data_IF_916786692642
#
_entry.id   IF_916786692642
#
_cell.length_a   1.000
_cell.length_b   1.000
_cell.length_c   1.000
_cell.angle_alpha   90.00
_cell.angle_beta   90.00
_cell.angle_gamma   90.00
#
_symmetry.space_group_name_H-M   'P 1'
#
loop_
_entity.id
_entity.type
_entity.pdbx_description
1 polymer ?
#
# COMPACT_ATOMS: atom_id res chain seq x y z
N UNK A 1 -4.33 33.91 72.08
CA UNK A 1 -5.73 33.38 70.69
C UNK A 1 -5.18 32.67 69.30
N UNK A 2 -4.93 31.76 69.32
CA UNK A 2 -5.08 30.95 68.18
C UNK A 2 -5.83 31.09 67.08
N UNK A 3 -5.67 31.71 65.63
CA UNK A 3 -6.16 32.06 64.88
C UNK A 3 -6.11 30.73 63.86
N UNK A 4 -7.18 29.65 63.21
CA UNK A 4 -7.00 28.88 62.37
C UNK A 4 -7.19 29.11 61.09
N UNK A 5 -6.44 28.93 60.29
CA UNK A 5 -6.47 29.83 58.68
C UNK A 5 -7.16 28.52 58.20
N UNK A 6 -8.48 28.43 57.95
CA UNK A 6 -9.40 27.69 57.14
C UNK A 6 -9.09 27.53 55.64
N UNK A 7 -7.94 26.69 55.44
CA UNK A 7 -7.92 26.29 53.90
C UNK A 7 -9.09 26.01 53.38
N UNK A 8 -9.37 26.95 52.07
CA UNK A 8 -10.29 26.91 51.41
C UNK A 8 -9.92 26.03 50.36
N UNK A 9 -10.34 24.59 50.63
CA UNK A 9 -10.10 23.68 49.04
C UNK A 9 -11.36 23.70 47.84
N UNK A 10 -10.97 24.75 47.05
CA UNK A 10 -12.11 24.85 46.04
C UNK A 10 -12.31 23.71 45.43
N UNK A 11 -13.83 23.05 45.87
CA UNK A 11 -14.18 22.08 45.07
C UNK A 11 -14.36 22.52 43.82
N UNK A 12 -13.91 20.92 42.87
CA UNK A 12 -13.82 21.03 41.19
C UNK A 12 -15.19 21.36 40.88
N UNK A 13 -15.68 21.90 39.92
CA UNK A 13 -17.20 22.08 39.54
C UNK A 13 -17.59 21.37 39.12
N UNK A 14 -18.57 20.36 39.73
CA UNK A 14 -19.00 19.15 38.96
C UNK A 14 -19.68 19.59 37.60
N UNK A 15 -19.30 18.32 36.74
CA UNK A 15 -20.00 18.80 35.10
C UNK A 15 -21.63 18.16 35.60
N UNK A 16 -22.27 18.83 34.79
CA UNK A 16 -23.75 18.39 34.65
C UNK A 16 -23.64 17.52 33.43
N UNK A 17 -24.89 16.74 33.81
CA UNK A 17 -25.45 15.60 33.05
C UNK A 17 -24.99 15.69 31.62
N UNK A 18 -25.79 16.67 31.26
CA UNK A 18 -25.60 16.97 29.47
C UNK A 18 -23.55 17.13 29.22
N UNK A 19 -22.92 18.04 30.10
CA UNK A 19 -21.31 18.18 30.35
C UNK A 19 -20.93 16.63 29.93
N UNK A 20 -21.16 15.51 30.95
CA UNK A 20 -20.65 14.47 30.97
C UNK A 20 -21.05 13.47 29.50
N UNK A 21 -22.59 14.01 29.12
CA UNK A 21 -22.94 12.70 27.80
C UNK A 21 -21.97 13.64 27.13
N UNK A 22 -22.02 14.75 27.27
CA UNK A 22 -20.98 14.98 25.40
C UNK A 22 -19.51 14.89 25.93
N UNK A 23 -19.14 15.14 27.10
CA UNK A 23 -17.34 14.61 27.10
C UNK A 23 -17.54 12.95 26.83
N UNK A 24 -18.43 11.69 27.32
CA UNK A 24 -18.63 10.93 26.90
C UNK A 24 -18.56 10.48 25.28
N UNK A 25 -19.22 11.25 24.94
CA UNK A 25 -19.45 11.22 23.01
C UNK A 25 -18.61 11.52 22.63
N UNK A 26 -17.89 12.50 22.92
CA UNK A 26 -16.71 13.20 21.98
C UNK A 26 -15.41 11.64 22.77
N UNK A 27 -15.31 11.31 23.44
CA UNK A 27 -14.62 10.17 24.03
C UNK A 27 -14.62 8.86 22.93
N UNK A 28 -16.20 8.53 22.98
CA UNK A 28 -16.41 7.61 21.92
C UNK A 28 -15.90 8.01 20.31
N UNK A 29 -16.44 9.46 20.09
CA UNK A 29 -15.71 9.36 18.37
C UNK A 29 -14.48 9.71 18.56
N UNK A 30 -13.78 9.54 19.27
CA UNK A 30 -12.30 10.16 19.38
C UNK A 30 -11.63 8.28 19.42
N UNK A 31 -12.12 7.73 19.83
CA UNK A 31 -12.20 6.14 19.90
C UNK A 31 -12.32 5.22 18.94
N UNK A 32 -13.25 5.71 18.22
CA UNK A 32 -13.55 5.16 16.87
C UNK A 32 -13.00 5.60 15.77
N UNK A 33 -12.51 6.96 15.78
CA UNK A 33 -11.55 7.31 14.79
C UNK A 33 -10.58 7.18 14.70
N UNK A 34 -9.67 6.76 16.14
CA UNK A 34 -8.23 5.84 16.29
C UNK A 34 -8.54 4.44 15.92
N UNK A 35 -9.65 4.34 16.06
CA UNK A 35 -9.93 2.39 15.20
C UNK A 35 -9.81 2.39 13.79
N UNK A 36 -10.29 3.33 13.15
CA UNK A 36 -10.74 3.44 11.94
C UNK A 36 -9.11 4.00 11.48
N UNK A 37 -8.14 5.09 11.76
CA UNK A 37 -6.57 5.45 11.18
C UNK A 37 -6.02 3.97 11.75
N UNK A 38 -6.20 3.19 12.84
CA UNK A 38 -5.84 1.96 12.39
C UNK A 38 -6.04 1.29 11.55
N UNK A 39 -7.01 0.84 11.64
CA UNK A 39 -7.68 -0.17 10.39
C UNK A 39 -7.27 0.42 9.49
N UNK A 40 -7.21 1.81 8.39
CA UNK A 40 -6.31 2.16 7.62
C UNK A 40 -5.10 1.80 7.39
N UNK A 41 -4.36 2.06 8.37
CA UNK A 41 -2.54 1.34 8.17
C UNK A 41 -2.66 0.15 8.56
N UNK A 42 -3.54 -0.79 8.91
CA UNK A 42 -3.55 -2.07 8.80
C UNK A 42 -3.94 -2.48 7.62
N UNK A 43 -4.45 -1.85 6.54
CA UNK A 43 -4.96 -2.65 5.71
C UNK A 43 -4.34 -2.14 4.36
N UNK A 44 -3.80 -1.16 4.57
CA UNK A 44 -2.35 -0.49 3.55
C UNK A 44 -0.98 -1.76 3.62
N UNK A 45 -0.68 -1.75 5.06
CA UNK A 45 0.22 -3.21 4.88
C UNK A 45 0.27 -4.30 4.78
N UNK A 46 -1.36 -4.96 4.83
CA UNK A 46 -1.39 -6.06 4.30
C UNK A 46 -1.14 -6.46 3.19
N UNK A 47 -0.86 -5.88 2.08
CA UNK A 47 -0.46 -6.09 0.44
C UNK A 47 1.02 -5.99 0.10
N UNK A 48 1.66 -6.90 -0.07
CA UNK A 48 2.83 -7.02 0.16
C UNK A 48 3.43 -6.43 -1.58
N UNK A 49 2.49 -6.98 -2.42
CA UNK A 49 2.29 -6.67 -3.58
C UNK A 49 2.63 -5.23 -4.43
N UNK A 50 2.53 -4.57 -3.56
CA UNK A 50 2.73 -2.71 -2.89
C UNK A 50 3.74 -2.45 -2.75
N UNK A 51 4.46 -3.07 -2.06
CA UNK A 51 5.87 -3.04 -1.39
C UNK A 51 7.53 -3.07 -2.30
N UNK A 52 7.30 -3.35 -3.87
CA UNK A 52 8.43 -3.94 -4.59
C UNK A 52 9.60 -2.59 -4.46
N UNK A 53 8.83 -1.40 -4.89
CA UNK A 53 9.79 -0.48 -4.56
C UNK A 53 10.59 -0.32 -3.61
N UNK A 54 10.21 -0.41 -2.29
CA UNK A 54 10.71 -0.18 -1.18
C UNK A 54 11.55 -1.13 -0.86
N UNK A 55 11.22 -2.40 -1.16
CA UNK A 55 12.33 -3.75 -1.30
C UNK A 55 13.16 -3.64 -1.99
N UNK A 56 13.15 -2.91 -3.61
CA UNK A 56 14.58 -2.82 -4.14
C UNK A 56 15.11 -1.92 -3.92
N UNK A 57 14.41 -0.46 -3.78
CA UNK A 57 15.27 0.58 -2.70
C UNK A 57 16.64 0.32 -1.68
N UNK A 58 15.59 -0.71 -0.69
CA UNK A 58 17.21 -0.95 0.46
C UNK A 58 17.31 -0.31 1.15
N UNK A 59 18.22 -0.22 0.73
CA UNK A 59 19.41 1.52 1.67
C UNK A 59 19.38 2.42 1.29
N UNK A 60 19.38 2.92 -0.49
CA UNK A 60 19.21 3.61 -1.61
C UNK A 60 18.45 4.90 -0.44
N UNK A 61 19.03 6.39 -0.58
CA UNK A 61 18.52 7.71 -0.55
C UNK A 61 17.38 7.93 -2.01
N UNK A 62 17.46 7.53 -2.95
CA UNK A 62 17.02 7.60 -3.83
C UNK A 62 15.52 7.15 -3.93
N UNK A 63 15.00 7.65 -4.65
CA UNK A 63 13.12 7.63 -4.60
C UNK A 63 13.16 6.78 -5.50
N UNK A 64 12.45 5.62 -5.65
CA UNK A 64 11.76 4.53 -6.61
C UNK A 64 10.28 4.46 -6.73
N UNK A 65 9.30 4.22 -7.60
CA UNK A 65 8.28 3.89 -7.75
C UNK A 65 8.07 2.50 -9.00
N UNK A 66 7.09 1.86 -8.12
CA UNK A 66 6.26 0.60 -8.81
C UNK A 66 4.92 1.03 -9.83
N UNK A 67 5.34 1.22 -10.75
CA UNK A 67 4.35 1.02 -12.07
C UNK A 67 3.77 -0.11 -12.89
N UNK A 68 2.29 -0.33 -12.75
CA UNK A 68 1.95 -1.52 -13.37
C UNK A 68 1.16 -0.71 -14.59
N UNK A 69 0.98 -1.87 -15.79
CA UNK A 69 0.21 -1.60 -16.90
C UNK A 69 -0.54 -2.85 -16.71
N UNK A 70 -1.89 -2.79 -17.19
CA UNK A 70 -2.72 -3.76 -17.23
C UNK A 70 -2.79 -3.35 -18.79
N UNK A 71 -3.34 -4.78 -20.01
CA UNK A 71 -3.37 -4.72 -20.94
C UNK A 71 -4.93 -5.62 -21.12
N UNK A 72 -5.92 -5.10 -22.27
CA UNK A 72 -6.57 -6.28 -22.91
C UNK A 72 -6.54 -7.29 -23.28
N UNK A 73 -7.00 -8.14 -23.12
CA UNK A 73 -6.59 -9.34 -24.34
C UNK A 73 -6.46 -8.94 -26.03
N UNK A 74 -7.10 -7.88 -26.60
CA UNK A 74 -6.58 -7.72 -27.64
C UNK A 74 -5.58 -7.12 -27.88
N UNK A 75 -4.36 -6.74 -26.94
CA UNK A 75 -3.85 -6.02 -27.05
C UNK A 75 -2.53 -7.08 -27.90
N UNK A 76 -1.73 -6.11 -28.90
CA UNK A 76 -0.46 -6.89 -29.50
C UNK A 76 0.86 -6.52 -28.70
N UNK A 77 0.74 -6.17 -27.60
CA UNK A 77 2.30 -5.65 -26.74
C UNK A 77 2.80 -7.24 -26.26
N UNK A 78 3.79 -7.23 -26.54
CA UNK A 78 4.66 -8.76 -26.89
C UNK A 78 5.96 -8.71 -25.89
N UNK A 79 6.53 -10.25 -25.62
CA UNK A 79 7.82 -9.58 -24.84
C UNK A 79 9.15 -8.65 -25.99
N UNK A 80 8.83 -8.82 -27.04
CA UNK A 80 9.99 -7.94 -27.71
C UNK A 80 9.33 -6.20 -27.65
N UNK A 81 8.55 -6.02 -26.94
CA UNK A 81 8.16 -4.69 -26.90
C UNK A 81 8.72 -4.34 -25.31
N UNK A 82 8.57 -5.32 -24.72
CA UNK A 82 9.54 -5.34 -23.36
C UNK A 82 10.94 -5.10 -23.89
N UNK A 83 11.39 -5.79 -24.57
CA UNK A 83 12.67 -5.57 -24.58
C UNK A 83 13.32 -4.52 -25.17
N UNK A 84 12.22 -4.15 -26.11
CA UNK A 84 12.15 -2.28 -27.40
C UNK A 84 12.06 -1.66 -25.84
N UNK A 85 10.99 -1.65 -25.01
CA UNK A 85 11.40 -0.77 -23.90
C UNK A 85 12.42 -0.34 -22.78
N UNK A 86 12.83 -1.87 -22.42
CA UNK A 86 14.18 -2.07 -21.85
C UNK A 86 15.17 -0.87 -22.14
N UNK A 87 15.60 -1.27 -23.58
CA UNK A 87 16.69 -0.24 -24.49
C UNK A 87 16.50 1.25 -24.53
N UNK A 88 14.86 1.39 -24.36
CA UNK A 88 14.27 3.20 -24.54
C UNK A 88 14.39 3.39 -23.06
N UNK A 89 14.88 2.55 -22.19
CA UNK A 89 14.45 2.98 -20.85
C UNK A 89 15.69 3.92 -19.99
N UNK A 90 16.99 2.54 -20.49
CA UNK A 90 17.99 2.67 -20.17
C UNK A 90 18.75 3.85 -21.20
N UNK A 91 18.23 4.25 -22.27
CA UNK A 91 18.93 5.59 -22.70
C UNK A 91 17.99 6.54 -21.85
N UNK A 92 17.16 6.87 -21.52
CA UNK A 92 16.16 7.48 -20.54
C UNK A 92 17.07 7.70 -19.49
N UNK A 93 17.47 7.04 -18.85
CA UNK A 93 18.07 6.87 -17.28
C UNK A 93 19.61 7.82 -17.48
N UNK A 94 20.14 7.28 -18.67
CA UNK A 94 21.14 7.77 -19.05
C UNK A 94 21.22 9.70 -19.26
N UNK A 95 20.27 9.55 -20.35
CA UNK A 95 20.14 11.14 -20.19
C UNK A 95 19.39 12.19 -19.30
N UNK A 96 19.11 11.41 -18.13
CA UNK A 96 18.73 11.86 -16.82
C UNK A 96 19.68 11.72 -15.98
N UNK A 97 21.16 11.75 -16.20
CA UNK A 97 22.18 11.79 -15.54
C UNK A 97 22.06 10.62 -14.31
N UNK A 98 21.25 9.77 -14.61
CA UNK A 98 21.72 8.58 -13.44
C UNK A 98 22.25 7.32 -13.85
N UNK A 99 22.94 7.22 -12.63
CA UNK A 99 23.96 5.81 -12.90
C UNK A 99 23.37 4.61 -12.41
N UNK A 100 23.67 3.82 -12.54
CA UNK A 100 23.59 2.33 -11.96
C UNK A 100 24.63 2.11 -11.10
N UNK A 101 24.33 1.68 -9.86
CA UNK A 101 25.41 0.99 -8.85
C UNK A 101 26.07 -0.24 -9.34
N UNK A 102 27.82 0.08 -8.89
CA UNK A 102 28.57 -0.99 -9.50
C UNK A 102 28.17 -2.46 -9.61
N UNK A 103 27.83 -3.08 -10.77
CA UNK A 103 27.21 -4.21 -10.58
C UNK A 103 25.82 -4.42 -10.27
N UNK A 104 24.67 -3.49 -10.37
CA UNK A 104 23.71 -3.30 -10.10
C UNK A 104 22.85 -2.68 -10.96
N UNK A 105 21.42 -2.78 -10.96
CA UNK A 105 20.74 -1.89 -11.71
C UNK A 105 19.56 -0.70 -11.42
N UNK A 106 19.45 -0.08 -11.88
CA UNK A 106 18.58 1.26 -11.65
C UNK A 106 16.95 0.52 -11.72
N UNK A 107 16.70 0.02 -12.34
CA UNK A 107 15.67 -0.71 -12.41
C UNK A 107 15.19 -1.98 -12.41
N UNK A 108 14.21 -2.74 -12.25
CA UNK A 108 14.30 -4.28 -12.14
C UNK A 108 12.51 -4.46 -12.81
N UNK A 109 12.04 -5.24 -13.76
CA UNK A 109 10.62 -5.36 -14.18
C UNK A 109 10.58 -6.82 -14.07
N UNK A 110 9.34 -6.94 -14.55
CA UNK A 110 8.17 -8.72 -14.28
C UNK A 110 7.07 -8.52 -15.28
N UNK A 111 6.49 -9.04 -15.99
CA UNK A 111 5.73 -9.40 -16.77
C UNK A 111 4.85 -10.92 -16.67
N UNK A 112 3.75 -10.79 -16.68
CA UNK A 112 2.88 -11.98 -16.63
C UNK A 112 1.61 -12.22 -17.42
N UNK A 113 1.18 -13.22 -17.90
CA UNK A 113 -0.22 -13.89 -18.33
C UNK A 113 -0.48 -14.96 -17.77
N UNK A 114 -2.01 -15.17 -18.38
CA UNK A 114 -3.15 -16.08 -17.58
C UNK A 114 -3.58 -17.34 -18.91
N UNK A 115 -3.48 -17.95 -18.46
CA UNK A 115 -4.06 -18.92 -19.27
C UNK A 115 -4.72 -20.07 -18.54
N UNK A 116 -5.53 -20.79 -19.21
CA UNK A 116 -6.15 -22.40 -18.10
C UNK A 116 -5.25 -23.89 -18.80
N UNK A 117 -5.16 -24.66 -18.20
CA UNK A 117 -4.36 -25.79 -18.95
C UNK A 117 -5.20 -26.84 -17.98
N UNK A 118 -4.62 -27.79 -18.78
CA UNK A 118 -5.22 -29.15 -18.12
C UNK A 118 -3.70 -29.96 -17.72
N UNK A 119 -3.55 -30.64 -16.11
CA UNK A 119 -2.42 -30.71 -15.51
C UNK A 119 -2.92 -31.86 -15.59
N UNK A 120 -2.27 -32.82 -15.56
CA UNK A 120 -2.74 -34.65 -15.23
C UNK A 120 -0.89 -35.17 -14.14
N UNK A 121 -1.26 -35.78 -13.27
CA UNK A 121 -0.13 -36.99 -12.57
C UNK A 121 -0.88 -37.92 -12.12
N UNK A 122 -0.59 -38.48 -12.81
CA UNK A 122 -1.15 -39.92 -11.85
C UNK A 122 -2.66 -40.39 -13.11
N UNK A 123 -3.54 -40.64 -12.00
CA UNK A 123 -4.87 -40.92 -12.42
C UNK A 123 -5.95 -39.28 -13.01
N UNK A 124 -5.04 -38.25 -11.84
CA UNK A 124 -5.84 -37.08 -11.45
C UNK A 124 -5.67 -36.50 -12.59
N UNK A 125 -6.80 -35.56 -13.43
CA UNK A 125 -6.70 -34.12 -13.91
C UNK A 125 -7.36 -33.75 -13.58
N UNK A 126 -7.05 -32.38 -13.70
CA UNK A 126 -7.04 -30.95 -13.18
C UNK A 126 -7.39 -29.74 -14.37
N UNK A 127 -8.49 -28.96 -13.95
CA UNK A 127 -7.98 -27.89 -15.35
C UNK A 127 -8.00 -26.84 -14.52
N UNK A 128 -6.51 -25.93 -14.59
CA UNK A 128 -5.84 -25.16 -13.48
C UNK A 128 -5.47 -23.97 -14.62
N UNK A 129 -5.88 -22.57 -13.43
CA UNK A 129 -5.69 -21.12 -13.76
C UNK A 129 -4.23 -21.10 -13.64
N UNK A 130 -3.54 -21.01 -14.67
CA UNK A 130 -1.72 -21.07 -14.92
C UNK A 130 -1.65 -19.49 -15.18
N UNK A 131 -0.43 -18.88 -14.29
CA UNK A 131 -0.06 -17.71 -14.61
C UNK A 131 1.22 -18.00 -15.03
N UNK A 132 1.88 -17.64 -16.66
CA UNK A 132 2.91 -17.46 -16.78
C UNK A 132 3.86 -16.14 -16.29
N UNK A 133 4.83 -16.22 -16.12
CA UNK A 133 5.79 -14.96 -15.05
C UNK A 133 7.24 -15.13 -16.26
N UNK A 134 7.71 -13.37 -16.10
CA UNK A 134 8.49 -13.59 -16.44
C UNK A 134 9.34 -12.22 -15.88
N UNK A 135 10.96 -11.64 -16.02
CA UNK A 135 11.59 -10.94 -14.96
C UNK A 135 11.35 -11.30 -13.49
N UNK A 136 11.67 -10.36 -12.63
CA UNK A 136 11.60 -10.57 -11.26
C UNK A 136 10.31 -10.50 -10.63
N UNK A 137 9.39 -11.65 -11.14
CA UNK A 137 7.67 -11.26 -10.77
C UNK A 137 7.53 -11.69 -9.20
N UNK A 138 8.37 -12.86 -8.72
CA UNK A 138 8.25 -12.95 -6.91
C UNK A 138 8.99 -11.51 -6.16
N UNK A 139 9.79 -10.81 -6.79
CA UNK A 139 10.19 -9.62 -6.01
C UNK A 139 8.89 -8.71 -5.83
N UNK A 140 7.80 -8.37 -6.79
CA UNK A 140 6.57 -7.88 -7.24
C UNK A 140 5.36 -8.38 -6.54
N UNK A 141 5.46 -10.01 -6.35
CA UNK A 141 4.72 -10.99 -5.67
C UNK A 141 4.91 -11.89 -4.95
N UNK A 142 5.99 -11.24 -3.43
CA UNK A 142 6.54 -11.74 -2.70
C UNK A 142 5.22 -13.15 -2.05
N UNK A 143 5.02 -14.24 -2.44
CA UNK A 143 4.50 -15.36 -1.32
C UNK A 143 5.08 -16.19 -0.43
N UNK A 144 4.68 -17.05 0.14
CA UNK A 144 5.24 -17.47 0.98
C UNK A 144 5.19 -18.44 0.48
N UNK A 145 7.20 -19.31 0.71
CA UNK A 145 7.76 -20.45 -0.31
C UNK A 145 7.13 -21.74 0.77
N UNK A 146 6.52 -22.55 0.75
CA UNK A 146 6.12 -23.85 1.29
C UNK A 146 7.17 -25.13 1.67
N UNK A 147 7.78 -25.04 0.12
CA UNK A 147 8.47 -25.96 0.13
C UNK A 147 9.23 -26.01 -1.45
N UNK A 148 10.74 -26.20 -1.83
CA UNK A 148 11.61 -25.98 -3.09
C UNK A 148 11.73 -24.64 -3.13
N UNK A 149 11.90 -24.07 -3.93
CA UNK A 149 12.07 -22.64 -4.81
C UNK A 149 11.42 -21.85 -5.47
N UNK A 150 11.53 -21.05 -5.63
CA UNK A 150 10.58 -20.00 -6.88
C UNK A 150 11.24 -20.38 -8.02
N UNK A 151 10.73 -19.75 -9.17
CA UNK A 151 10.75 -19.52 -10.53
C UNK A 151 11.51 -18.28 -10.75
N UNK A 152 12.88 -18.44 -11.18
CA UNK A 152 14.17 -17.15 -11.61
C UNK A 152 13.32 -16.93 -13.08
N UNK A 153 14.21 -15.51 -13.30
CA UNK A 153 14.67 -15.26 -15.19
C UNK A 153 15.80 -16.23 -15.34
N UNK A 154 16.53 -16.22 -14.57
CA UNK A 154 18.10 -16.94 -14.75
C UNK A 154 18.11 -18.53 -14.70
N UNK A 155 17.10 -19.24 -14.54
CA UNK A 155 16.73 -20.56 -14.43
C UNK A 155 17.36 -21.07 -16.32
N UNK A 156 17.89 -21.92 -15.42
CA UNK A 156 18.85 -23.10 -16.68
C UNK A 156 17.60 -24.06 -17.22
N UNK A 157 16.23 -23.67 -16.12
CA UNK A 157 15.38 -25.13 -16.62
C UNK A 157 13.88 -23.97 -16.20
N UNK A 158 13.47 -23.48 -17.76
CA UNK A 158 12.41 -22.26 -17.83
C UNK A 158 11.24 -23.60 -17.58
N UNK A 159 11.20 -25.13 -18.18
CA UNK A 159 10.11 -25.75 -17.74
C UNK A 159 9.69 -26.53 -16.30
N UNK A 160 10.38 -25.46 -15.66
CA UNK A 160 9.67 -25.88 -14.02
C UNK A 160 8.37 -25.28 -13.53
N UNK A 161 7.51 -26.23 -12.64
CA UNK A 161 6.39 -24.99 -12.34
C UNK A 161 6.13 -24.55 -11.11
N UNK A 162 5.63 -24.12 -10.48
CA UNK A 162 5.33 -23.87 -8.92
C UNK A 162 3.95 -24.23 -8.47
N UNK A 163 3.50 -24.82 -7.74
CA UNK A 163 2.01 -24.83 -7.42
C UNK A 163 1.66 -24.18 -6.16
N UNK A 164 0.59 -24.39 -6.50
CA UNK A 164 0.22 -23.38 -4.97
C UNK A 164 -0.43 -24.86 -4.25
N UNK A 165 -0.59 -24.62 -2.77
CA UNK A 165 -0.94 -25.66 -1.96
C UNK A 165 -1.93 -26.32 -2.02
N UNK A 166 -3.22 -25.57 -2.54
CA UNK A 166 -4.50 -26.70 -2.85
C UNK A 166 -3.93 -27.50 -4.44
N UNK A 167 -3.30 -27.10 -5.36
CA UNK A 167 -3.24 -27.90 -6.72
C UNK A 167 -1.63 -28.75 -5.86
N UNK A 168 -1.09 -28.88 -5.13
CA UNK A 168 0.26 -29.67 -4.76
C UNK A 168 -0.84 -30.82 -3.94
N UNK A 169 -1.94 -30.53 -2.83
CA UNK A 169 -2.70 -31.01 -2.03
C UNK A 169 -3.11 -32.31 -2.80
N UNK A 170 -4.12 -31.88 -4.09
CA UNK A 170 -4.88 -32.37 -4.93
C UNK A 170 -4.52 -33.50 -5.62
N UNK A 171 -3.35 -33.08 -6.17
CA UNK A 171 -2.40 -34.04 -7.44
C UNK A 171 -1.68 -34.82 -6.12
N UNK A 172 -1.04 -34.69 -5.44
CA UNK A 172 -0.09 -35.55 -4.64
C UNK A 172 -0.19 -36.20 -3.09
N UNK A 173 -1.37 -35.27 -2.59
CA UNK A 173 -1.94 -35.76 -1.55
C UNK A 173 -0.37 -34.80 -0.05
N UNK A 174 0.50 -33.84 -0.99
CA UNK A 174 1.52 -33.56 0.21
C UNK A 174 1.76 -32.04 -0.48
N UNK A 175 2.29 -31.68 0.61
CA UNK A 175 3.20 -30.02 0.30
C UNK A 175 5.00 -30.02 -0.30
N UNK A 176 4.87 -31.12 0.36
CA UNK A 176 6.81 -31.62 0.14
C UNK A 176 6.47 -32.32 -1.64
N UNK A 177 6.64 -31.81 -2.43
CA UNK A 177 7.02 -32.26 -3.68
C UNK A 177 8.14 -31.72 -4.84
N UNK A 178 8.61 -30.85 -4.43
CA UNK A 178 9.66 -30.38 -5.24
C UNK A 178 10.27 -31.45 -5.78
N UNK A 179 11.00 -31.01 -6.80
CA UNK A 179 11.18 -32.61 -7.98
C UNK A 179 10.36 -33.39 -8.77
N UNK A 180 8.89 -33.62 -7.89
CA UNK A 180 8.25 -34.51 -8.77
C UNK A 180 7.48 -33.66 -9.76
N UNK A 181 7.08 -34.56 -10.90
CA UNK A 181 6.71 -33.88 -12.06
C UNK A 181 5.07 -34.26 -12.47
N UNK A 182 4.53 -33.29 -13.00
CA UNK A 182 3.16 -32.89 -13.59
C UNK A 182 3.41 -33.09 -15.21
N UNK A 183 2.22 -33.33 -15.70
CA UNK A 183 2.18 -33.72 -17.14
C UNK A 183 1.07 -32.59 -18.05
N UNK A 184 1.63 -31.68 -18.68
CA UNK A 184 0.76 -30.67 -18.98
C UNK A 184 0.76 -30.80 -21.22
N UNK A 185 -0.27 -31.84 -21.38
CA UNK A 185 -0.46 -32.14 -23.14
C UNK A 185 0.80 -33.35 -23.16
N UNK A 186 1.69 -33.10 -23.76
CA UNK A 186 2.71 -34.13 -23.97
C UNK A 186 3.82 -33.96 -23.58
N UNK A 187 4.05 -32.99 -22.54
CA UNK A 187 5.05 -32.35 -21.75
C UNK A 187 5.17 -32.89 -20.38
N UNK A 188 6.28 -32.92 -20.00
CA UNK A 188 6.51 -33.20 -18.13
C UNK A 188 7.38 -32.10 -17.78
N UNK A 189 6.90 -31.54 -16.67
CA UNK A 189 7.39 -30.21 -16.06
C UNK A 189 7.53 -30.82 -14.53
N UNK A 190 8.98 -30.37 -13.97
CA UNK A 190 8.90 -30.89 -13.00
C UNK A 190 8.93 -29.57 -11.86
N UNK A 191 8.39 -30.02 -10.58
CA UNK A 191 8.07 -29.19 -9.74
C UNK A 191 9.06 -28.39 -8.89
N UNK A 192 8.98 -27.01 -9.19
CA UNK A 192 10.26 -26.38 -8.41
C UNK A 192 9.96 -26.49 -6.93
N UNK A 193 8.73 -25.95 -6.41
CA UNK A 193 7.96 -25.77 -5.48
C UNK A 193 6.64 -25.84 -5.22
N UNK A 194 6.29 -25.22 -4.07
CA UNK A 194 4.96 -24.98 -3.18
C UNK A 194 4.99 -24.15 -2.72
N UNK A 195 4.00 -22.90 -2.97
CA UNK A 195 3.74 -21.85 -2.16
C UNK A 195 2.06 -21.66 -1.78
N UNK A 196 1.99 -20.94 -0.58
CA UNK A 196 1.05 -20.33 0.21
C UNK A 196 0.67 -19.35 -0.46
N UNK A 197 -1.07 -19.29 -1.01
CA UNK A 197 -1.36 -17.80 -1.30
C UNK A 197 -1.81 -16.97 -0.24
N UNK A 198 -2.10 -15.59 -0.13
CA UNK A 198 -1.47 -14.65 0.43
C UNK A 198 -3.55 -15.10 0.79
N UNK A 199 -3.51 -14.75 2.41
CA UNK A 199 -4.49 -15.48 3.12
C UNK A 199 -5.13 -13.77 4.01
N UNK A 200 -4.81 -12.61 3.57
CA UNK A 200 -5.44 -11.41 3.29
C UNK A 200 -6.81 -11.33 2.95
N UNK A 201 -7.91 -10.52 3.69
CA UNK A 201 -8.85 -10.65 3.31
C UNK A 201 -9.27 -9.95 1.58
N UNK A 202 -8.51 -9.13 1.24
CA UNK A 202 -8.62 -8.90 0.02
C UNK A 202 -8.01 -9.88 -0.95
N UNK A 203 -7.42 -10.23 -1.10
CA UNK A 203 -6.51 -11.27 -1.39
C UNK A 203 -7.56 -12.85 -2.12
N UNK A 204 -8.04 -13.20 -0.54
CA UNK A 204 -9.11 -13.56 -0.82
C UNK A 204 -10.20 -13.89 -1.22
N UNK A 205 -10.85 -12.72 -1.51
CA UNK A 205 -11.84 -11.79 -2.31
C UNK A 205 -11.32 -11.89 -3.88
N UNK A 206 -10.38 -11.81 -3.86
CA UNK A 206 -9.81 -11.61 -5.65
C UNK A 206 -9.75 -13.01 -5.86
N UNK A 207 -9.20 -13.63 -5.12
CA UNK A 207 -9.00 -15.52 -6.05
C UNK A 207 -10.17 -16.10 -5.82
N UNK A 208 -10.84 -16.40 -7.12
CA UNK A 208 -12.20 -16.05 -7.28
C UNK A 208 -12.40 -18.01 -7.68
N UNK A 209 -11.18 -18.75 -8.00
CA UNK A 209 -11.63 -19.60 -8.17
C UNK A 209 -10.12 -21.15 -8.38
N UNK A 210 -10.53 -22.21 -7.71
CA UNK A 210 -9.49 -23.14 -7.50
C UNK A 210 -8.05 -23.33 -7.66
N UNK A 211 -7.18 -24.43 -7.52
CA UNK A 211 -6.32 -24.38 -7.49
C UNK A 211 -5.37 -23.66 -8.85
N UNK A 212 -4.13 -23.15 -8.88
CA UNK A 212 -3.48 -22.29 -9.51
C UNK A 212 -1.62 -22.99 -9.32
N UNK A 213 -0.79 -22.61 -10.90
CA UNK A 213 0.14 -22.67 -10.17
C UNK A 213 0.80 -21.58 -11.32
N UNK A 214 2.05 -21.27 -11.04
CA UNK A 214 2.97 -20.35 -11.72
C UNK A 214 4.18 -21.57 -12.71
N UNK A 215 4.38 -20.96 -14.18
CA UNK A 215 5.03 -20.93 -14.75
C UNK A 215 5.77 -20.37 -15.97
N UNK A 216 7.25 -20.33 -16.29
CA UNK A 216 7.74 -19.18 -17.04
C UNK A 216 6.58 -18.93 -18.39
N UNK A 217 6.67 -17.63 -18.68
CA UNK A 217 5.97 -17.53 -19.78
C UNK A 217 5.64 -17.67 -21.10
N UNK A 218 7.14 -17.71 -21.26
CA UNK A 218 8.22 -18.40 -22.44
C UNK A 218 7.33 -20.13 -22.89
N UNK A 219 7.08 -20.90 -21.41
CA UNK A 219 6.85 -22.37 -21.59
C UNK A 219 5.30 -21.99 -21.57
N UNK A 220 4.50 -21.27 -21.20
CA UNK A 220 2.95 -21.06 -20.93
C UNK A 220 2.55 -20.54 -22.50
N UNK A 221 3.05 -19.76 -22.89
CA UNK A 221 2.95 -19.05 -24.41
C UNK A 221 2.93 -20.28 -25.30
N UNK A 222 4.71 -20.81 -25.19
CA UNK A 222 4.37 -22.20 -26.47
C UNK A 222 3.19 -23.18 -26.30
N UNK A 223 2.53 -23.42 -25.21
CA UNK A 223 1.49 -24.21 -25.14
C UNK A 223 0.08 -23.88 -25.16
N UNK A 224 -0.46 -22.58 -24.78
CA UNK A 224 -1.52 -21.51 -24.86
C UNK A 224 -1.75 -20.18 -25.42
N UNK A 225 -1.01 -20.28 -26.06
CA UNK A 225 -0.68 -18.50 -27.02
C UNK A 225 -1.41 -17.94 -26.18
N UNK A 226 -0.82 -17.53 -24.96
CA UNK A 226 -0.79 -16.97 -24.10
C UNK A 226 -0.15 -15.39 -24.13
N UNK A 227 -1.77 -14.13 -24.11
CA UNK A 227 -0.95 -12.94 -23.88
C UNK A 227 -1.00 -12.21 -23.14
N UNK A 228 -0.16 -11.54 -23.25
CA UNK A 228 0.67 -10.40 -22.11
C UNK A 228 -0.25 -9.52 -21.28
N UNK A 229 -0.58 -9.74 -20.12
CA UNK A 229 -1.79 -9.25 -19.52
C UNK A 229 -1.35 -8.15 -18.39
N UNK A 230 -0.25 -8.53 -17.89
CA UNK A 230 0.68 -7.48 -16.90
C UNK A 230 2.08 -7.24 -17.50
N UNK A 231 2.25 -5.70 -17.30
CA UNK A 231 3.59 -5.43 -16.98
C UNK A 231 3.97 -4.63 -16.16
N UNK A 232 5.19 -4.86 -14.80
CA UNK A 232 5.60 -4.08 -13.70
C UNK A 232 6.87 -3.94 -13.75
N UNK A 233 6.88 -2.92 -13.45
CA UNK A 233 8.20 -2.07 -13.45
C UNK A 233 8.22 -1.52 -11.99
N UNK A 234 9.83 -1.10 -11.52
CA UNK A 234 10.20 -0.48 -10.07
C UNK A 234 11.65 0.41 -10.58
N UNK A 235 11.36 1.27 -10.80
CA UNK A 235 12.37 2.68 -11.69
C UNK A 235 12.50 3.73 -10.70
N UNK A 236 13.87 4.78 -10.68
CA UNK A 236 13.73 6.20 -10.23
C UNK A 236 12.87 6.95 -10.58
N UNK A 237 12.35 7.35 -9.49
CA UNK A 237 11.20 8.48 -9.28
C UNK A 237 11.89 9.65 -8.62
N UNK A 238 12.97 10.44 -9.26
CA UNK A 238 13.42 11.42 -8.74
C UNK A 238 12.45 12.49 -8.50
N UNK A 239 11.55 13.13 -9.33
CA UNK A 239 10.02 13.67 -9.30
C UNK A 239 9.16 12.97 -9.25
N UNK A 240 8.06 13.16 -7.96
CA UNK A 240 6.83 12.08 -8.33
C UNK A 240 6.01 12.58 -9.52
N UNK A 241 5.54 11.03 -9.81
CA UNK A 241 4.63 10.82 -11.64
C UNK A 241 5.72 10.73 -12.59
N UNK A 242 7.60 11.03 -12.43
CA UNK A 242 8.40 10.60 -13.41
C UNK A 242 8.06 8.90 -13.81
N UNK A 243 8.14 8.45 -13.11
CA UNK A 243 7.84 6.62 -13.52
C UNK A 243 7.20 6.88 -14.17
N UNK A 244 6.02 7.04 -13.71
CA UNK A 244 4.81 6.65 -14.88
C UNK A 244 4.64 7.19 -15.79
N UNK A 245 4.96 8.61 -15.79
CA UNK A 245 5.14 9.59 -17.05
C UNK A 245 6.08 8.91 -18.32
N UNK A 246 6.90 8.14 -17.76
CA UNK A 246 7.87 7.63 -18.99
C UNK A 246 7.46 5.93 -19.17
N UNK A 247 6.68 5.37 -18.41
CA UNK A 247 5.98 4.19 -18.99
C UNK A 247 5.05 4.29 -19.91
N UNK A 248 3.90 5.81 -19.55
CA UNK A 248 2.83 5.63 -20.14
C UNK A 248 3.75 6.75 -21.96
N UNK A 249 4.28 7.72 -21.71
CA UNK A 249 5.20 7.84 -23.20
C UNK A 249 6.04 7.04 -23.82
N UNK A 250 6.81 5.98 -23.43
CA UNK A 250 7.46 5.20 -24.28
C UNK A 250 7.15 3.62 -24.35
N UNK A 251 6.63 3.11 -22.80
CA UNK A 251 6.04 1.80 -22.98
C UNK A 251 4.89 1.74 -24.22
N UNK A 252 4.24 0.57 -24.89
CA UNK A 252 3.13 0.43 -25.58
C UNK A 252 2.09 -0.05 -25.09
N UNK A 253 1.52 0.92 -24.37
CA UNK A 253 0.21 0.81 -23.34
C UNK A 253 -1.02 0.52 -24.33
N UNK A 254 -1.01 1.21 -25.46
CA UNK A 254 -2.01 0.96 -26.23
C UNK A 254 -3.57 1.42 -25.49
N UNK A 255 -4.97 0.30 -25.48
CA UNK A 255 -5.85 0.69 -24.92
C UNK A 255 -5.49 0.36 -23.56
N UNK A 256 -4.34 0.01 -22.51
CA UNK A 256 -4.15 -0.63 -21.51
C UNK A 256 -4.33 0.80 -20.08
N UNK A 257 -4.11 0.31 -19.23
CA UNK A 257 -4.52 1.32 -18.16
C UNK A 257 -3.07 1.14 -17.20
N UNK A 258 -2.30 2.23 -17.03
CA UNK A 258 -1.27 2.39 -16.17
C UNK A 258 -1.85 2.90 -14.67
N UNK A 259 -1.06 1.93 -13.78
CA UNK A 259 -1.42 2.32 -12.36
C UNK A 259 0.09 2.59 -11.81
N UNK A 260 0.19 4.07 -11.41
CA UNK A 260 1.11 4.09 -10.53
C UNK A 260 0.81 3.90 -8.47
N UNK A 261 1.70 2.28 -8.57
CA UNK A 261 1.48 1.68 -7.09
C UNK A 261 1.77 2.62 -5.98
N UNK A 262 3.21 3.12 -5.58
CA UNK A 262 3.96 3.99 -4.37
C UNK A 262 2.79 4.49 -4.10
N UNK A 263 2.28 5.52 -4.89
CA UNK A 263 1.15 7.06 -4.03
C UNK A 263 -0.20 6.50 -3.93
N UNK A 264 -0.32 5.49 -4.52
CA UNK A 264 -1.70 4.73 -4.39
C UNK A 264 -3.22 4.95 -3.46
N UNK A 265 -2.10 4.80 -1.93
CA UNK A 265 -2.79 5.23 -0.93
C UNK A 265 -3.03 6.83 -0.39
N UNK A 266 -2.34 7.58 -1.12
CA UNK A 266 -2.70 8.94 -0.93
C UNK A 266 -3.67 9.23 -0.38
N UNK A 267 -4.14 9.98 0.34
CA UNK A 267 -5.20 10.97 0.43
C UNK A 267 -5.94 11.60 -0.41
N UNK A 268 -4.92 12.40 -1.74
CA UNK A 268 -6.21 12.79 -2.98
C UNK A 268 -6.93 11.29 -3.83
N UNK A 269 -6.10 10.02 -3.81
CA UNK A 269 -6.60 9.53 -3.97
C UNK A 269 -7.80 8.63 -3.75
N UNK A 270 -7.07 8.27 -2.14
CA UNK A 270 -8.50 7.40 -1.67
C UNK A 270 -9.81 8.61 -1.40
N UNK A 271 -9.55 10.18 -1.85
CA UNK A 271 -10.67 10.45 -2.09
C UNK A 271 -11.25 10.57 -2.99
N UNK A 272 -10.66 10.49 -4.36
CA UNK A 272 -10.94 10.44 -5.73
C UNK A 272 -12.06 9.05 -5.62
N UNK A 273 -11.66 7.83 -5.29
CA UNK A 273 -12.16 6.85 -5.12
C UNK A 273 -13.23 6.45 -4.61
N UNK A 274 -13.61 7.17 -3.47
CA UNK A 274 -15.24 7.32 -2.42
C UNK A 274 -16.12 7.18 -4.07
N UNK A 275 -16.07 8.12 -5.42
CA UNK A 275 -17.20 8.54 -6.02
C UNK A 275 -16.97 7.16 -7.22
N UNK A 276 -16.05 6.20 -6.95
CA UNK A 276 -16.59 5.00 -7.61
C UNK A 276 -16.37 3.54 -6.92
N UNK A 277 -16.08 3.41 -5.78
CA UNK A 277 -16.69 2.47 -4.53
C UNK A 277 -16.91 1.45 -5.17
N UNK A 278 -16.60 0.09 -4.97
CA UNK A 278 -17.14 -1.47 -5.79
C UNK A 278 -17.60 -1.07 -6.97
N UNK A 279 -17.02 -1.21 -7.92
CA UNK A 279 -17.00 -0.89 -9.00
C UNK A 279 -15.69 -0.70 -9.98
N UNK A 280 -14.55 -1.01 -9.68
CA UNK A 280 -13.40 -0.76 -9.75
C UNK A 280 -12.29 -2.55 -10.17
N UNK A 281 -12.71 -3.35 -8.96
CA UNK A 281 -12.33 -4.61 -9.21
C UNK A 281 -13.61 -5.49 -9.79
N UNK A 282 -13.04 -6.64 -10.06
CA UNK A 282 -13.50 -7.97 -10.38
C UNK A 282 -14.02 -7.62 -11.79
N UNK A 283 -13.35 -7.32 -13.10
CA UNK A 283 -14.01 -6.61 -14.27
C UNK A 283 -14.49 -8.21 -15.04
N UNK A 284 -15.32 -8.09 -15.52
CA UNK A 284 -15.52 -9.65 -16.75
C UNK A 284 -15.63 -9.09 -18.02
N UNK A 285 -15.09 -8.11 -18.37
CA UNK A 285 -14.87 -6.99 -19.39
C UNK A 285 -13.88 -6.20 -19.62
N UNK A 286 -13.13 -6.01 -20.79
CA UNK A 286 -11.85 -5.37 -21.02
C UNK A 286 -10.43 -5.37 -20.73
N UNK A 287 -10.27 -4.41 -19.49
CA UNK A 287 -8.85 -5.51 -19.05
C UNK A 287 -9.75 -5.98 -18.06
N UNK A 288 -8.97 -7.48 -17.41
CA UNK A 288 -9.30 -8.51 -16.94
C UNK A 288 -8.39 -8.48 -15.65
N UNK A 289 -8.64 -7.51 -14.78
CA UNK A 289 -7.45 -7.61 -13.96
C UNK A 289 -6.74 -8.92 -13.28
N UNK A 290 -6.03 -9.17 -12.83
CA UNK A 290 -5.04 -10.32 -12.19
C UNK A 290 -5.61 -9.83 -10.63
N UNK A 291 -5.17 -11.17 -9.99
CA UNK A 291 -5.90 -11.30 -8.48
C UNK A 291 -5.51 -10.31 -7.72
N UNK A 292 -3.53 -10.14 -7.68
CA UNK A 292 -3.01 -8.68 -7.01
C UNK A 292 -3.72 -7.66 -7.30
N UNK A 293 -4.12 -7.04 -8.49
CA UNK A 293 -4.49 -6.08 -8.83
C UNK A 293 -6.07 -5.78 -8.12
N UNK A 294 -6.70 -7.01 -8.37
CA UNK A 294 -8.21 -7.07 -7.94
C UNK A 294 -8.14 -6.91 -6.33
N UNK A 295 -7.18 -7.69 -5.53
CA UNK A 295 -6.87 -7.54 -4.66
C UNK A 295 -6.34 -6.27 -3.44
N UNK A 296 -5.82 -5.37 -4.31
CA UNK A 296 -5.42 -4.00 -4.06
C UNK A 296 -6.34 -2.93 -5.02
N UNK A 297 -7.21 -3.03 -5.28
CA UNK A 297 -8.37 -2.50 -5.79
C UNK A 297 -9.45 -2.35 -4.23
N UNK A 298 -9.74 -3.53 -4.12
CA UNK A 298 -10.60 -4.18 -2.78
C UNK A 298 -10.00 -3.22 -1.63
N UNK A 299 -8.75 -3.06 -1.17
CA UNK A 299 -7.56 -2.63 -0.05
C UNK A 299 -8.15 -1.30 -0.85
N UNK A 300 -8.50 -0.70 -1.87
CA UNK A 300 -8.55 0.71 -2.02
C UNK A 300 -9.59 1.43 -1.81
N UNK A 301 -10.94 0.56 -2.05
CA UNK A 301 -12.02 0.56 -1.59
C UNK A 301 -12.71 0.96 0.05
N UNK A 302 -11.62 -0.08 0.73
CA UNK A 302 -12.10 -0.36 2.03
C UNK A 302 -10.92 0.99 2.70
N UNK A 303 -9.73 0.78 2.29
CA UNK A 303 -8.93 2.21 2.91
C UNK A 303 -9.91 3.74 2.55
N UNK A 304 -10.76 4.25 1.29
CA UNK A 304 -11.65 5.02 0.96
C UNK A 304 -12.69 5.04 2.23
N UNK A 305 -13.60 3.87 2.02
CA UNK A 305 -14.64 3.81 3.42
C UNK A 305 -13.84 4.18 4.96
N UNK A 306 -12.76 3.73 5.15
CA UNK A 306 -11.90 3.51 6.76
C UNK A 306 -11.73 5.22 6.44
N UNK A 307 -11.16 5.85 5.64
CA UNK A 307 -10.88 7.10 5.84
C UNK A 307 -11.87 8.21 5.65
N UNK A 308 -13.55 7.96 5.39
CA UNK A 308 -14.41 8.89 5.21
C UNK A 308 -14.84 8.51 6.36
N UNK A 309 -15.10 7.01 7.41
CA UNK A 309 -15.91 7.42 8.58
C UNK A 309 -14.52 8.00 9.73
N UNK A 310 -13.27 7.83 9.48
CA UNK A 310 -12.09 8.40 10.21
C UNK A 310 -12.43 9.91 10.13
N UNK A 311 -12.60 10.52 9.12
CA UNK A 311 -13.31 11.74 8.93
C UNK A 311 -14.70 12.37 9.26
N UNK A 312 -15.77 11.59 9.23
CA UNK A 312 -17.04 11.46 10.23
C UNK A 312 -16.49 11.32 11.75
N UNK A 313 -16.03 10.86 12.22
CA UNK A 313 -16.10 10.56 13.57
C UNK A 313 -14.71 11.14 14.22
N UNK A 314 -14.24 12.17 13.81
CA UNK A 314 -12.79 12.98 13.98
C UNK A 314 -13.25 14.85 13.90
N UNK A 315 -14.69 14.62 12.93
CA UNK A 315 -15.37 16.39 13.29
C UNK A 315 -15.44 16.73 14.47
N UNK A 316 -16.04 16.00 15.15
CA UNK A 316 -17.02 16.42 16.83
C UNK A 316 -15.41 16.59 17.86
N UNK A 317 -14.56 15.72 17.68
CA UNK A 317 -13.68 15.27 18.40
C UNK A 317 -12.18 16.84 18.16
N UNK A 318 -12.59 16.84 17.00
CA UNK A 318 -11.51 18.16 16.76
C UNK A 318 -11.81 19.25 16.98
N UNK A 319 -13.28 19.47 16.35
CA UNK A 319 -13.53 20.89 16.77
C UNK A 319 -13.55 21.40 18.15
N UNK A 320 -13.93 20.08 19.47
CA UNK A 320 -14.39 20.28 20.63
C UNK A 320 -12.77 20.49 20.75
N UNK A 321 -11.60 20.24 20.82
CA UNK A 321 -10.29 20.06 21.11
C UNK A 321 -9.94 21.55 19.99
N UNK A 322 -10.15 21.84 19.65
CA UNK A 322 -9.79 23.32 19.09
C UNK A 322 -10.30 24.28 19.33
N UNK A 323 -12.05 24.54 20.28
CA UNK A 323 -12.18 25.39 20.68
C UNK A 323 -11.79 25.14 22.38
N UNK A 324 -11.58 24.16 22.78
CA UNK A 324 -10.08 24.13 24.38
C UNK A 324 -9.28 24.71 23.93
N UNK A 325 -8.09 24.31 23.27
CA UNK A 325 -7.15 25.11 22.98
C UNK A 325 -7.19 26.76 22.43
N UNK A 326 -8.60 27.04 21.88
CA UNK A 326 -8.46 28.35 21.75
C UNK A 326 -8.85 29.01 23.30
N UNK A 327 -9.81 28.45 24.11
CA UNK A 327 -9.91 28.98 25.07
C UNK A 327 -8.53 28.99 26.16
N UNK A 328 -8.34 28.08 26.10
CA UNK A 328 -7.35 27.66 27.20
C UNK A 328 -6.10 28.97 27.08
N UNK A 329 -5.36 29.36 25.58
CA UNK A 329 -4.41 29.98 24.89
C UNK A 329 -5.09 31.56 25.48
N UNK A 330 -6.10 31.73 25.14
CA UNK A 330 -6.70 33.52 25.58
C UNK A 330 -7.09 33.64 27.15
N UNK A 331 -6.89 32.38 27.77
CA UNK A 331 -6.92 32.09 29.44
C UNK A 331 -5.89 32.61 30.01
N UNK A 332 -4.88 31.74 29.13
CA UNK A 332 -3.49 32.39 29.63
C UNK A 332 -2.85 33.88 29.44
N UNK A 333 -3.19 34.01 27.64
CA UNK A 333 -3.18 35.35 27.74
C UNK A 333 -3.80 36.81 28.22
N UNK A 334 -4.84 36.55 28.46
CA UNK A 334 -5.66 37.83 30.02
C UNK A 334 -5.05 37.59 31.27
N UNK A 335 -4.38 36.02 31.81
CA UNK A 335 -3.78 35.70 33.02
C UNK A 335 -2.21 36.72 32.55
N UNK A 336 -1.49 36.47 31.92
CA UNK A 336 -0.10 37.48 31.52
C UNK A 336 -0.36 39.00 31.77
N UNK A 337 -1.24 39.03 30.31
CA UNK A 337 -1.65 40.72 30.79
C UNK A 337 -1.67 41.25 32.15
N UNK A 338 -2.45 40.88 32.38
CA UNK A 338 -3.19 41.22 34.15
C UNK A 338 -2.00 41.19 34.81
N UNK A 339 -1.02 40.14 35.18
CA UNK A 339 0.14 40.19 35.66
C UNK A 339 1.12 41.12 35.57
N UNK A 340 1.71 41.41 34.31
CA UNK A 340 2.12 42.25 33.77
C UNK A 340 1.50 43.81 34.10
N UNK A 341 0.06 44.46 33.83
CA UNK A 341 -0.44 45.73 34.40
C UNK A 341 -0.46 45.19 36.30
N UNK A 342 -0.66 44.93 36.67
CA UNK A 342 0.22 44.69 38.23
C UNK A 342 1.19 45.21 38.60
N UNK A 343 2.17 44.40 37.48
CA UNK A 343 3.94 44.54 37.64
C UNK A 343 4.91 46.21 37.80
N UNK A 344 3.68 46.64 36.62
CA UNK A 344 3.20 48.07 36.24
C UNK A 344 2.70 49.34 36.89
N UNK A 345 1.66 48.56 37.62
CA UNK A 345 1.26 49.30 39.01
C UNK A 345 2.52 49.69 39.96
N UNK A 346 2.55 48.69 40.42
CA UNK A 346 3.40 47.86 41.38
C UNK A 346 4.85 49.55 41.50
N UNK A 347 5.36 49.34 40.13
CA UNK A 347 6.03 50.04 39.83
C UNK A 347 6.01 51.41 39.68
N UNK A 348 4.96 51.72 39.40
CA UNK A 348 4.70 53.50 39.34
C UNK A 348 4.52 53.74 40.77
N UNK A 349 3.92 52.92 41.76
CA UNK A 349 3.82 53.34 42.70
C UNK A 349 5.11 53.59 43.83
N UNK A 350 5.77 52.35 43.39
CA UNK A 350 7.30 52.58 43.93
C UNK A 350 7.76 53.46 43.50
N UNK A 351 7.82 54.39 42.09
CA UNK A 351 8.47 55.29 42.04
C UNK A 351 7.70 56.85 42.19
N UNK A 352 6.29 56.93 42.88
CA UNK A 352 5.61 58.19 43.06
C UNK A 352 6.37 57.68 44.47
N UNK A 353 6.39 56.94 45.73
CA UNK A 353 6.89 56.64 46.96
C UNK A 353 8.02 57.49 46.96
N UNK A 354 9.20 56.84 46.05
CA UNK A 354 10.45 57.51 45.99
C UNK A 354 10.57 59.12 45.91
N UNK A 355 9.32 59.77 44.77
CA UNK A 355 9.31 61.14 44.41
C UNK A 355 9.13 61.84 45.84
N UNK A 356 7.99 61.23 46.78
CA UNK A 356 7.44 61.95 48.12
C UNK A 356 8.35 62.11 48.93
N UNK A 357 9.36 60.71 49.14
CA UNK A 357 10.07 60.83 49.90
C UNK A 357 11.70 61.97 50.18
N UNK A 358 12.25 62.12 48.64
CA UNK A 358 12.76 62.33 48.57
C UNK A 358 12.38 64.12 47.91
N UNK A 359 11.55 64.92 48.55
CA UNK A 359 11.18 66.27 48.35
C UNK A 359 10.95 67.24 49.37
N UNK A 360 11.32 66.25 50.60
CA UNK A 360 11.41 67.13 52.05
C UNK A 360 13.13 67.69 52.65
N UNK A 361 13.62 68.68 51.67
CA UNK A 361 14.54 69.02 52.51
C UNK A 361 14.43 70.72 52.26
#
# INVERSE_FOLDING_TARGET
MSGRGGKYVRKAPSLTKKQMFLLLLNVALALLALACAWGLNAVKSALLTQSAAKAWRGSSEMRFAQVSVFLPEDEKTDVNSIESFRRTLDQALVDASLEAPEGGSLYTDAYSGTATVSVVSGKTSLSVKTIGVGGDFFLFHPLTLRSGSYLTGSDYMPDRVLLDEELAWALFGSYDVAGMSIQIGERTYPVAGVVHREDDFASKEAYQDGPGMFMSYEALNAISETKLGCYEIVMPDMISGYAESVVKDKFPVGDGTVVENTGRYSFGNLWSISRSYGKRSMNTQGIIYPYWENAARLTEDYAALLLALLILFAICPVVFAVIWVVRTVKGLVTKAAGAAGRKIEEKIEEEKEKHYVGGGI
#
